data_IF_167921525133
#
_entry.id   IF_167921525133
#
_cell.length_a   1.000
_cell.length_b   1.000
_cell.length_c   1.000
_cell.angle_alpha   90.00
_cell.angle_beta   90.00
_cell.angle_gamma   90.00
#
_symmetry.space_group_name_H-M   'P 1'
#
loop_
_entity.id
_entity.type
_entity.pdbx_description
1 polymer ?
#
# COMPACT_ATOMS: atom_id res chain seq x y z
N UNK A 1 -48.96 -41.72 -42.57
CA UNK A 1 -47.27 -42.73 -41.87
C UNK A 1 -46.26 -41.76 -42.26
N UNK A 2 -45.83 -41.04 -41.47
CA UNK A 2 -44.32 -40.32 -41.41
C UNK A 2 -43.02 -41.48 -41.32
N UNK A 3 -42.91 -41.66 -42.35
CA UNK A 3 -41.44 -42.64 -42.85
C UNK A 3 -40.50 -42.58 -41.96
N UNK A 4 -40.40 -43.91 -40.73
CA UNK A 4 -39.24 -44.21 -39.99
C UNK A 4 -38.16 -43.64 -40.25
N UNK A 5 -37.81 -43.78 -41.29
CA UNK A 5 -36.24 -43.55 -41.68
C UNK A 5 -36.11 -41.98 -42.13
N UNK A 6 -36.92 -40.89 -41.95
CA UNK A 6 -36.77 -39.49 -41.90
C UNK A 6 -37.09 -39.39 -40.24
N UNK A 7 -37.33 -40.02 -39.13
CA UNK A 7 -37.24 -39.96 -37.62
C UNK A 7 -35.95 -40.28 -37.23
N UNK A 8 -35.68 -40.71 -37.81
CA UNK A 8 -33.88 -41.64 -37.08
C UNK A 8 -33.12 -40.17 -38.04
N UNK A 9 -32.92 -40.27 -39.21
CA UNK A 9 -32.34 -38.55 -39.70
C UNK A 9 -32.29 -37.81 -39.04
N UNK A 10 -33.15 -36.90 -38.49
CA UNK A 10 -33.89 -35.92 -37.93
C UNK A 10 -33.09 -36.26 -35.97
N UNK A 11 -33.50 -37.19 -35.29
CA UNK A 11 -32.53 -37.40 -34.46
C UNK A 11 -31.15 -37.56 -34.73
N UNK A 12 -30.11 -38.26 -35.35
CA UNK A 12 -28.78 -38.22 -35.91
C UNK A 12 -28.52 -37.03 -35.87
N UNK A 13 -28.98 -36.28 -36.66
CA UNK A 13 -29.04 -34.58 -36.82
C UNK A 13 -29.08 -33.78 -35.36
N UNK A 14 -29.67 -33.65 -34.92
CA UNK A 14 -29.85 -33.46 -33.22
C UNK A 14 -28.78 -33.63 -32.47
N UNK A 15 -28.12 -35.06 -32.53
CA UNK A 15 -27.31 -35.83 -32.21
C UNK A 15 -25.37 -35.30 -32.26
N UNK A 16 -25.38 -35.10 -33.56
CA UNK A 16 -24.48 -34.68 -34.55
C UNK A 16 -24.20 -33.27 -34.62
N UNK A 17 -25.29 -31.99 -33.84
CA UNK A 17 -25.12 -30.59 -33.46
C UNK A 17 -25.15 -30.11 -32.30
N UNK A 18 -25.66 -31.51 -31.27
CA UNK A 18 -25.59 -31.35 -29.47
C UNK A 18 -24.30 -31.95 -29.28
N UNK A 19 -23.31 -33.21 -29.73
CA UNK A 19 -21.96 -33.50 -29.78
C UNK A 19 -20.78 -32.38 -30.42
N UNK A 20 -21.47 -31.57 -31.45
CA UNK A 20 -20.50 -30.26 -32.03
C UNK A 20 -20.58 -29.35 -31.31
N UNK A 21 -21.51 -28.55 -30.79
CA UNK A 21 -21.78 -27.83 -29.27
C UNK A 21 -21.17 -28.02 -28.20
N UNK A 22 -20.44 -29.54 -27.95
CA UNK A 22 -19.84 -29.68 -26.51
C UNK A 22 -18.03 -29.67 -27.05
N UNK A 23 -17.84 -29.72 -28.45
CA UNK A 23 -16.95 -29.92 -28.63
C UNK A 23 -15.68 -28.52 -29.28
N UNK A 24 -16.99 -27.50 -29.22
CA UNK A 24 -16.26 -25.96 -29.64
C UNK A 24 -16.48 -25.49 -28.36
N UNK A 25 -16.07 -25.85 -27.51
CA UNK A 25 -15.10 -24.71 -26.80
C UNK A 25 -13.49 -24.66 -27.68
N UNK A 26 -13.54 -23.87 -28.05
CA UNK A 26 -12.41 -23.54 -28.71
C UNK A 26 -11.41 -23.20 -27.10
N UNK A 27 -10.67 -24.30 -27.01
CA UNK A 27 -9.93 -24.07 -26.26
C UNK A 27 -8.81 -21.99 -26.78
N UNK A 28 -9.45 -21.27 -26.24
CA UNK A 28 -8.64 -19.89 -26.13
C UNK A 28 -7.29 -20.67 -25.32
N UNK A 29 -6.24 -20.42 -26.11
CA UNK A 29 -5.19 -20.47 -25.08
C UNK A 29 -5.18 -19.79 -24.14
N UNK A 30 -5.28 -19.89 -23.13
CA UNK A 30 -5.44 -19.06 -21.99
C UNK A 30 -4.37 -18.58 -21.75
N UNK A 31 -4.25 -17.30 -22.00
CA UNK A 31 -2.96 -16.90 -21.60
C UNK A 31 -2.30 -17.11 -20.13
N UNK A 32 -0.96 -17.76 -19.87
CA UNK A 32 -0.74 -18.23 -18.84
C UNK A 32 -1.14 -17.29 -18.18
N UNK A 33 -1.51 -17.05 -16.67
CA UNK A 33 -1.88 -16.27 -15.61
C UNK A 33 -0.27 -15.87 -15.30
N UNK A 34 0.18 -14.52 -14.86
CA UNK A 34 1.09 -13.84 -14.64
C UNK A 34 1.61 -14.44 -12.94
N UNK A 35 3.24 -14.62 -13.10
CA UNK A 35 4.11 -15.50 -12.09
C UNK A 35 3.13 -14.93 -11.11
N UNK A 36 2.90 -14.06 -10.54
CA UNK A 36 1.90 -13.36 -9.28
C UNK A 36 0.53 -13.98 -8.85
N UNK A 37 -0.37 -14.52 -10.16
CA UNK A 37 -1.62 -14.94 -9.61
C UNK A 37 -1.08 -16.49 -9.35
N UNK A 38 -2.09 -17.26 -8.47
CA UNK A 38 -2.31 -18.39 -8.32
C UNK A 38 -3.32 -18.94 -9.17
N UNK A 39 -3.08 -20.47 -8.96
CA UNK A 39 -4.77 -20.79 -9.49
C UNK A 39 -5.80 -20.93 -8.77
N UNK A 40 -5.72 -21.32 -7.31
CA UNK A 40 -6.44 -20.93 -6.22
C UNK A 40 -6.76 -19.44 -6.08
N UNK A 41 -6.70 -18.64 -6.88
CA UNK A 41 -7.20 -16.59 -7.06
C UNK A 41 -6.53 -16.27 -5.85
N UNK A 42 -5.31 -16.82 -5.08
CA UNK A 42 -4.27 -16.03 -4.01
C UNK A 42 -3.27 -15.45 -5.04
N UNK A 43 -2.58 -14.53 -4.30
CA UNK A 43 -1.12 -13.80 -4.80
C UNK A 43 0.11 -14.45 -4.46
N UNK A 44 1.17 -14.32 -5.06
CA UNK A 44 2.44 -14.37 -4.59
C UNK A 44 3.46 -13.49 -4.84
N UNK A 45 4.41 -12.85 -3.79
CA UNK A 45 5.63 -12.51 -4.64
C UNK A 45 6.10 -12.69 -6.00
N UNK A 46 6.94 -11.74 -6.32
CA UNK A 46 7.91 -11.89 -7.23
C UNK A 46 9.02 -12.78 -7.13
N UNK A 47 10.28 -13.75 -7.91
CA UNK A 47 11.13 -14.25 -7.40
C UNK A 47 12.23 -13.45 -6.87
N UNK A 48 13.17 -13.67 -6.09
CA UNK A 48 14.05 -13.38 -5.45
C UNK A 48 13.92 -12.53 -4.20
N UNK A 49 12.67 -12.03 -3.96
CA UNK A 49 12.41 -11.28 -2.49
C UNK A 49 13.05 -11.60 -1.19
N UNK A 50 13.34 -11.84 -0.77
CA UNK A 50 13.74 -12.10 0.75
C UNK A 50 12.87 -13.05 1.75
N UNK A 51 13.35 -14.26 2.40
CA UNK A 51 12.70 -14.95 2.86
C UNK A 51 12.45 -15.53 4.19
N UNK A 52 11.17 -15.49 5.00
CA UNK A 52 11.23 -15.17 6.47
C UNK A 52 12.36 -16.03 7.07
N UNK A 53 13.27 -16.09 7.72
CA UNK A 53 14.16 -17.30 8.59
C UNK A 53 13.32 -17.99 9.84
N UNK A 54 12.20 -18.91 9.42
CA UNK A 54 11.81 -19.97 9.70
C UNK A 54 13.08 -20.66 10.23
N UNK A 55 13.28 -20.40 11.28
CA UNK A 55 14.48 -21.61 12.82
C UNK A 55 13.40 -22.78 12.22
N UNK A 56 13.88 -24.05 12.30
CA UNK A 56 13.59 -25.20 12.19
C UNK A 56 12.50 -25.40 13.66
N UNK A 57 13.41 -24.72 14.84
CA UNK A 57 12.55 -24.98 15.98
C UNK A 57 11.61 -24.08 15.96
N UNK A 58 11.02 -22.60 15.22
CA UNK A 58 9.25 -22.11 15.30
C UNK A 58 8.72 -22.04 14.57
N UNK A 59 8.46 -23.03 14.99
CA UNK A 59 6.85 -23.28 14.47
C UNK A 59 5.50 -21.92 14.41
N UNK A 60 4.74 -21.76 13.72
CA UNK A 60 3.71 -20.92 13.37
C UNK A 60 2.99 -20.99 14.84
N UNK A 61 3.35 -21.68 16.06
CA UNK A 61 3.07 -21.19 17.32
C UNK A 61 3.73 -20.32 17.95
N UNK A 62 4.92 -19.87 17.45
CA UNK A 62 6.05 -19.01 17.63
C UNK A 62 5.81 -17.50 17.14
N UNK A 63 5.56 -16.95 15.97
CA UNK A 63 4.61 -16.25 15.37
C UNK A 63 3.37 -15.51 15.88
N UNK A 64 2.49 -16.77 16.29
CA UNK A 64 1.31 -16.86 17.06
C UNK A 64 1.79 -16.10 18.64
N UNK A 65 2.86 -16.65 19.13
CA UNK A 65 3.06 -16.48 20.58
C UNK A 65 3.53 -15.13 20.73
N UNK A 66 4.81 -14.68 19.53
CA UNK A 66 5.01 -13.37 19.71
C UNK A 66 4.18 -12.22 19.35
N UNK A 67 3.02 -12.67 18.56
CA UNK A 67 1.84 -11.58 17.94
C UNK A 67 1.43 -11.77 19.43
N UNK A 68 0.56 -12.43 19.99
CA UNK A 68 0.13 -12.38 21.15
C UNK A 68 0.50 -12.18 22.59
N UNK A 69 1.90 -12.53 22.80
CA UNK A 69 2.42 -11.79 23.68
C UNK A 69 2.70 -10.51 23.31
N UNK A 70 3.27 -10.36 22.25
CA UNK A 70 3.84 -8.98 21.90
C UNK A 70 2.99 -8.07 21.61
N UNK A 71 1.85 -8.22 21.02
CA UNK A 71 0.59 -7.23 20.51
C UNK A 71 -0.79 -7.66 21.26
N UNK A 72 -1.14 -8.74 21.25
CA UNK A 72 -2.35 -8.48 21.79
C UNK A 72 -1.76 -8.74 23.28
N UNK A 73 -1.15 -9.67 24.22
CA UNK A 73 -1.38 -9.20 25.43
C UNK A 73 -0.83 -7.98 25.65
N UNK A 74 -0.18 -7.83 25.36
CA UNK A 74 0.59 -6.38 25.60
C UNK A 74 -0.48 -5.49 25.67
N UNK A 75 -1.20 -4.71 24.60
CA UNK A 75 -2.30 -4.29 24.33
C UNK A 75 -3.14 -4.38 24.70
N UNK A 76 -4.04 -6.08 25.14
CA UNK A 76 -5.11 -5.62 26.26
C UNK A 76 -4.91 -6.12 27.55
N UNK A 77 -3.51 -5.91 27.88
CA UNK A 77 -2.98 -6.07 29.24
C UNK A 77 -2.21 -4.78 30.49
N UNK A 78 -1.12 -4.37 29.46
CA UNK A 78 -0.51 -3.52 29.32
C UNK A 78 -0.97 -2.15 28.71
N UNK A 79 -1.57 -1.19 29.09
CA UNK A 79 -2.49 0.19 28.75
C UNK A 79 -1.25 1.03 28.58
N UNK A 80 0.45 0.82 27.92
CA UNK A 80 1.28 1.60 28.20
C UNK A 80 2.39 1.57 27.15
N UNK A 81 2.19 1.67 25.46
CA UNK A 81 3.64 1.87 25.26
C UNK A 81 3.24 3.26 24.19
N UNK A 82 2.31 4.27 24.57
CA UNK A 82 2.76 5.48 24.03
C UNK A 82 4.28 5.80 24.24
N UNK A 83 5.20 5.64 23.31
CA UNK A 83 6.76 6.02 24.01
C UNK A 83 6.69 7.32 24.81
N UNK A 84 7.91 6.96 25.68
CA UNK A 84 7.57 7.80 26.99
C UNK A 84 7.87 9.74 26.48
N UNK A 85 8.97 9.77 25.46
CA UNK A 85 9.57 10.82 24.79
C UNK A 85 9.41 10.73 23.08
N UNK A 86 8.36 11.42 23.34
CA UNK A 86 7.57 11.81 21.79
C UNK A 86 8.56 13.38 21.39
N UNK A 87 9.23 12.96 20.68
CA UNK A 87 9.99 14.29 19.76
C UNK A 87 9.35 15.47 19.58
N UNK A 88 9.25 16.93 20.67
CA UNK A 88 8.77 18.18 20.58
C UNK A 88 8.00 18.59 18.75
N UNK A 89 9.19 18.08 18.03
CA UNK A 89 9.15 18.43 16.75
C UNK A 89 8.46 17.36 16.15
N UNK A 90 7.98 16.26 16.35
CA UNK A 90 7.55 14.79 16.00
C UNK A 90 6.29 15.42 14.76
N UNK A 91 4.90 16.07 15.40
CA UNK A 91 4.08 16.54 15.10
C UNK A 91 4.01 17.71 14.85
N UNK A 92 3.13 18.62 14.61
CA UNK A 92 2.66 20.29 14.47
C UNK A 92 1.40 20.42 14.83
N UNK A 93 1.11 21.47 15.50
CA UNK A 93 -0.31 21.47 15.92
C UNK A 93 -1.29 21.45 15.12
N UNK A 94 -2.72 20.87 15.05
CA UNK A 94 -3.96 21.24 13.81
C UNK A 94 -3.43 22.51 13.25
N UNK A 95 -3.45 23.22 14.06
CA UNK A 95 -3.32 24.71 13.25
C UNK A 95 -2.48 25.00 12.41
N UNK A 96 -1.39 24.73 12.97
CA UNK A 96 0.12 25.18 11.90
C UNK A 96 -0.04 24.35 10.70
N UNK A 97 -0.44 22.83 10.68
CA UNK A 97 -0.67 22.04 9.53
C UNK A 97 -1.08 21.99 8.61
N UNK A 98 -2.60 22.89 9.45
CA UNK A 98 -3.75 23.55 8.71
C UNK A 98 -3.46 24.92 8.05
N UNK A 99 -2.68 25.69 8.54
CA UNK A 99 -2.23 26.89 7.85
C UNK A 99 -1.02 26.46 6.75
N UNK A 100 -0.49 25.85 7.43
CA UNK A 100 0.96 25.31 6.02
C UNK A 100 -0.18 25.26 4.75
N UNK A 101 -0.87 23.68 5.00
CA UNK A 101 -1.73 23.06 3.80
C UNK A 101 -2.39 24.31 3.10
N UNK A 102 -2.91 25.40 3.72
CA UNK A 102 -3.97 26.39 3.01
C UNK A 102 -3.15 27.79 2.49
N UNK A 103 -1.45 28.39 2.84
CA UNK A 103 -0.66 28.84 2.44
C UNK A 103 -0.03 28.09 1.30
N UNK A 104 0.00 26.81 1.21
CA UNK A 104 1.24 26.25 0.23
C UNK A 104 0.40 26.86 -1.63
N UNK A 105 0.49 27.60 -2.09
CA UNK A 105 0.68 27.64 -3.29
C UNK A 105 0.65 26.77 -4.55
N UNK A 106 2.20 25.99 -4.33
CA UNK A 106 2.79 25.04 -4.66
C UNK A 106 1.63 24.40 -5.83
N UNK A 107 2.22 23.74 -7.08
CA UNK A 107 1.44 23.02 -8.14
C UNK A 107 1.44 21.63 -7.30
N UNK A 108 2.84 21.03 -6.97
CA UNK A 108 2.89 20.19 -6.15
C UNK A 108 3.07 20.04 -4.24
N UNK A 109 2.51 19.53 -3.93
CA UNK A 109 3.05 19.58 -2.48
C UNK A 109 2.54 18.07 -2.01
N UNK A 110 3.33 17.78 -0.94
CA UNK A 110 3.31 16.69 -0.09
C UNK A 110 2.74 16.68 1.78
N UNK A 111 1.85 16.66 2.04
CA UNK A 111 1.70 16.84 3.67
C UNK A 111 1.52 15.47 3.89
N UNK A 112 2.89 14.77 5.26
CA UNK A 112 2.44 13.68 5.89
C UNK A 112 1.99 13.87 6.97
N UNK A 113 0.44 13.32 7.09
CA UNK A 113 -0.29 12.92 8.04
C UNK A 113 0.16 11.84 9.10
N UNK A 114 1.54 11.11 8.74
CA UNK A 114 1.83 10.11 9.76
C UNK A 114 1.33 8.45 9.09
N UNK A 115 2.03 8.24 9.83
CA UNK A 115 2.32 6.23 8.91
C UNK A 115 2.57 6.60 7.63
N UNK A 116 2.07 5.40 6.40
CA UNK A 116 1.91 5.95 5.02
C UNK A 116 0.74 6.99 4.30
N UNK A 117 0.10 7.36 5.10
CA UNK A 117 -0.93 8.68 4.67
C UNK A 117 -0.19 10.00 4.29
N UNK A 118 -0.20 9.92 3.20
CA UNK A 118 -0.12 11.57 2.51
C UNK A 118 -1.13 12.08 2.13
N UNK A 119 -1.05 13.40 2.07
CA UNK A 119 -2.22 14.19 1.03
C UNK A 119 -1.35 14.68 0.37
N UNK A 120 -1.00 14.38 -1.28
CA UNK A 120 -0.10 15.18 -2.11
C UNK A 120 -1.82 16.05 -2.89
N UNK A 121 -1.05 17.21 -3.27
CA UNK A 121 -1.87 18.25 -3.90
C UNK A 121 -1.23 18.00 -5.37
N UNK A 122 -2.01 17.63 -6.52
CA UNK A 122 -1.41 17.98 -7.81
C UNK A 122 -2.43 18.88 -8.98
N UNK A 123 -1.83 19.91 -8.65
CA UNK A 123 -2.56 21.40 -9.32
C UNK A 123 -3.92 21.53 -8.15
N UNK A 124 -4.82 21.05 -8.82
CA UNK A 124 -6.41 21.50 -7.91
C UNK A 124 -6.73 20.25 -7.56
N UNK A 125 -6.14 19.10 -7.47
CA UNK A 125 -6.78 17.78 -7.19
C UNK A 125 -5.97 17.57 -6.13
N UNK A 126 -6.48 16.21 -4.91
CA UNK A 126 -5.89 15.94 -3.66
C UNK A 126 -5.88 14.50 -3.84
N UNK A 127 -4.83 13.65 -3.25
CA UNK A 127 -4.85 12.74 -3.57
C UNK A 127 -4.40 12.11 -2.19
N UNK A 128 -4.89 11.37 -1.76
CA UNK A 128 -4.47 10.42 -0.53
C UNK A 128 -4.04 8.95 -0.44
N UNK A 129 -2.99 8.90 0.26
CA UNK A 129 -2.71 7.96 0.28
C UNK A 129 -2.87 7.36 1.43
N UNK A 130 -3.00 5.36 1.36
CA UNK A 130 -3.15 4.69 2.89
C UNK A 130 -3.71 5.39 3.84
N UNK A 131 -4.86 6.00 3.94
CA UNK A 131 -5.38 6.80 5.07
C UNK A 131 -5.89 6.21 6.02
N UNK A 132 -4.46 5.97 6.93
CA UNK A 132 -4.83 5.86 8.32
C UNK A 132 -4.98 6.40 9.52
N UNK A 133 -6.01 7.29 9.20
CA UNK A 133 -6.16 8.52 10.44
C UNK A 133 -6.71 8.39 11.53
N UNK A 134 -7.62 7.16 11.76
CA UNK A 134 -8.21 7.12 12.90
C UNK A 134 -7.18 6.15 13.80
N UNK A 135 -8.05 6.06 15.61
CA UNK A 135 -7.10 6.22 16.38
C UNK A 135 -6.18 4.44 16.41
N UNK A 136 -6.91 3.23 15.81
CA UNK A 136 -6.96 2.14 15.87
C UNK A 136 -6.75 1.09 14.92
N UNK A 137 -5.26 0.81 14.83
CA UNK A 137 -5.16 -0.20 13.80
C UNK A 137 -5.58 -1.73 13.57
N UNK A 138 -6.76 -2.39 13.54
CA UNK A 138 -7.42 -3.42 14.09
C UNK A 138 -8.68 -3.12 13.51
N UNK A 139 -9.63 -4.87 13.73
CA UNK A 139 -10.77 -5.01 13.43
C UNK A 139 -11.28 -4.39 14.77
N UNK A 140 -12.46 -3.90 14.57
CA UNK A 140 -13.64 -3.45 15.59
C UNK A 140 -13.21 -2.65 16.62
N UNK A 141 -11.69 -1.87 16.63
CA UNK A 141 -11.15 -1.27 17.16
C UNK A 141 -10.28 -1.52 18.26
N UNK A 142 -9.92 -2.68 17.95
CA UNK A 142 -8.34 -3.76 18.23
C UNK A 142 -7.60 -4.15 18.27
N UNK A 143 -6.41 -3.23 17.97
CA UNK A 143 -5.10 -3.57 17.79
C UNK A 143 -4.30 -2.35 18.34
N UNK A 144 -2.75 -1.67 17.68
CA UNK A 144 -2.27 -1.03 17.95
C UNK A 144 -2.67 0.73 17.78
N UNK A 145 -2.83 1.17 19.31
CA UNK A 145 -3.21 2.76 18.65
C UNK A 145 -1.93 3.54 18.60
N UNK A 146 -2.57 4.44 17.79
CA UNK A 146 -1.67 5.85 17.24
C UNK A 146 -0.96 6.47 18.87
N UNK A 147 0.24 6.58 18.60
CA UNK A 147 0.46 7.20 19.59
C UNK A 147 0.80 8.75 19.30
N UNK A 148 0.30 9.52 18.20
CA UNK A 148 0.64 10.78 17.82
C UNK A 148 -0.60 10.95 17.15
N UNK A 149 -1.69 11.93 16.95
CA UNK A 149 -2.56 12.17 16.41
C UNK A 149 -2.46 12.21 14.88
N UNK A 150 -3.25 12.43 13.90
CA UNK A 150 -2.72 12.57 12.48
C UNK A 150 -2.86 13.34 12.67
N UNK A 151 -2.01 14.56 11.15
CA UNK A 151 -1.65 15.99 11.16
C UNK A 151 -2.78 16.38 10.55
N UNK A 152 -3.82 16.15 10.05
CA UNK A 152 -4.66 17.02 10.08
C UNK A 152 -5.91 15.85 10.09
N UNK A 153 -6.86 16.44 11.03
CA UNK A 153 -8.30 15.47 11.29
C UNK A 153 -9.09 15.86 9.61
N UNK A 154 -10.13 14.37 9.39
CA UNK A 154 -10.63 14.11 8.82
C UNK A 154 -11.75 14.80 8.41
N UNK A 155 -11.98 15.98 9.04
CA UNK A 155 -12.87 16.98 9.12
C UNK A 155 -12.62 17.85 8.11
N UNK A 156 -10.66 18.18 8.65
CA UNK A 156 -10.58 19.21 7.62
C UNK A 156 -9.81 18.98 6.97
N UNK A 157 -9.75 18.45 6.01
CA UNK A 157 -9.09 17.35 4.78
C UNK A 157 -9.87 18.25 4.01
N UNK A 158 -8.92 18.62 2.88
CA UNK A 158 -9.69 19.25 1.09
C UNK A 158 -10.42 18.44 0.82
N UNK A 159 -11.68 18.76 -0.35
CA UNK A 159 -11.93 17.52 -0.82
C UNK A 159 -11.22 16.53 -1.76
N UNK A 160 -11.33 15.93 -1.54
CA UNK A 160 -10.25 14.69 -1.75
C UNK A 160 -10.86 13.86 -3.06
N UNK A 161 -10.22 13.95 -4.42
CA UNK A 161 -10.22 13.50 -5.40
C UNK A 161 -9.94 12.40 -5.66
N UNK A 162 -9.30 11.47 -5.24
CA UNK A 162 -8.53 10.08 -5.79
C UNK A 162 -8.04 10.03 -3.96
N UNK A 163 -8.09 8.17 -4.26
CA UNK A 163 -7.45 7.63 -2.60
C UNK A 163 -6.72 6.39 -3.59
N UNK A 164 -5.82 6.65 -2.90
CA UNK A 164 -4.85 5.18 -3.25
C UNK A 164 -4.32 4.19 -2.12
N UNK A 165 -4.99 2.72 -2.15
CA UNK A 165 -4.40 2.11 -1.12
C UNK A 165 -3.81 0.85 -1.66
N UNK A 166 -2.35 0.78 -0.77
CA UNK A 166 -1.87 -0.03 -1.02
C UNK A 166 -2.01 -1.64 -0.80
N UNK A 167 -2.38 -2.25 0.03
CA UNK A 167 -2.76 -3.51 0.36
C UNK A 167 -3.99 -3.53 1.27
N UNK A 168 -4.10 -4.21 1.71
CA UNK A 168 -5.21 -4.19 3.19
C UNK A 168 -5.12 -4.29 4.28
N UNK A 169 -4.40 -4.19 4.91
CA UNK A 169 -3.66 -4.27 6.25
C UNK A 169 -4.83 -3.11 7.03
N UNK A 170 -4.80 -3.23 8.35
CA UNK A 170 -5.46 -2.18 8.93
C UNK A 170 -4.85 -1.15 8.45
N UNK A 171 -3.82 -0.88 9.24
CA UNK A 171 -2.86 0.56 9.34
C UNK A 171 -2.78 1.04 7.30
N UNK A 172 -3.18 0.63 6.52
CA UNK A 172 -3.40 1.52 5.49
C UNK A 172 -5.11 1.40 4.89
N UNK A 173 -5.76 -0.06 4.78
CA UNK A 173 -6.92 -0.06 4.71
C UNK A 173 -7.71 0.40 5.65
N UNK A 174 -7.84 1.48 6.41
CA UNK A 174 -8.50 2.09 7.68
C UNK A 174 -10.01 2.42 7.41
N UNK A 175 -10.69 1.38 7.56
CA UNK A 175 -12.10 1.63 6.94
C UNK A 175 -13.09 2.71 7.92
N UNK A 176 -12.42 2.77 9.12
CA UNK A 176 -12.97 3.69 10.00
C UNK A 176 -12.59 4.66 9.28
N UNK A 177 -11.77 5.77 8.73
CA UNK A 177 -11.27 6.57 7.99
C UNK A 177 -12.08 6.91 6.73
N UNK A 178 -11.88 5.68 6.02
CA UNK A 178 -12.58 5.19 4.65
C UNK A 178 -13.83 6.13 4.79
N UNK A 179 -14.68 5.53 5.97
CA UNK A 179 -16.58 5.59 6.35
C UNK A 179 -16.73 7.16 6.45
N UNK A 180 -15.51 7.90 7.28
CA UNK A 180 -15.70 9.32 7.70
C UNK A 180 -15.37 10.24 5.85
N UNK A 181 -14.48 9.80 5.21
CA UNK A 181 -14.48 10.69 4.17
C UNK A 181 -15.37 11.26 3.16
N UNK A 182 -16.21 12.58 3.13
CA UNK A 182 -16.70 13.18 2.32
C UNK A 182 -16.94 12.69 0.93
N UNK A 183 -18.10 13.01 0.18
CA UNK A 183 -18.49 12.58 -1.38
C UNK A 183 -17.65 11.48 -1.87
N UNK A 184 -18.13 10.43 -1.17
CA UNK A 184 -17.50 9.60 -1.78
C UNK A 184 -18.26 8.47 -3.17
N UNK A 185 -19.27 9.18 -3.89
CA UNK A 185 -20.02 9.37 -4.65
C UNK A 185 -19.15 9.77 -6.07
N UNK A 186 -18.05 10.48 -5.70
CA UNK A 186 -17.36 10.90 -6.71
C UNK A 186 -15.66 11.01 -7.05
N UNK A 187 -15.17 10.92 -5.27
CA UNK A 187 -14.04 10.30 -4.67
C UNK A 187 -13.74 8.85 -5.51
N UNK A 188 -12.13 8.38 -6.93
CA UNK A 188 -12.12 7.49 -6.91
C UNK A 188 -11.38 6.81 -6.23
N UNK A 189 -11.24 5.69 -5.45
CA UNK A 189 -10.35 4.74 -5.21
C UNK A 189 -9.32 3.90 -6.32
N UNK A 190 -8.07 4.11 -6.14
CA UNK A 190 -7.24 3.14 -6.78
C UNK A 190 -7.08 1.97 -5.83
N UNK A 191 -6.93 0.82 -5.85
CA UNK A 191 -6.27 0.26 -4.74
C UNK A 191 -6.21 -1.83 -5.67
N UNK A 192 -5.32 -2.53 -4.70
CA UNK A 192 -4.55 -3.79 -5.77
C UNK A 192 -6.21 -4.61 -5.90
N UNK A 193 -5.78 -5.87 -6.58
CA UNK A 193 -6.73 -6.56 -6.86
C UNK A 193 -7.25 -7.58 -6.06
N UNK A 194 -8.62 -8.09 -5.87
CA UNK A 194 -9.74 -8.30 -4.84
C UNK A 194 -10.27 -7.68 -3.71
N UNK A 195 -10.14 -5.85 -3.94
CA UNK A 195 -10.87 -4.99 -2.80
C UNK A 195 -11.60 -4.03 -3.11
N UNK A 196 -12.21 -4.66 -4.18
CA UNK A 196 -13.66 -4.03 -4.47
C UNK A 196 -14.90 -3.87 -3.84
N UNK A 197 -15.05 -4.90 -3.30
CA UNK A 197 -16.46 -5.80 -2.88
C UNK A 197 -16.17 -4.65 -1.31
N UNK A 198 -15.31 -5.02 -0.78
CA UNK A 198 -14.46 -4.13 0.65
C UNK A 198 -14.82 -2.87 0.16
N UNK A 199 -13.67 -1.76 -0.73
CA UNK A 199 -13.94 -0.53 -0.58
C UNK A 199 -15.47 -0.09 -1.30
N UNK A 200 -16.16 -0.23 -2.25
CA UNK A 200 -17.29 -0.33 -2.65
C UNK A 200 -18.70 -0.83 -0.95
N UNK A 201 -18.26 -1.44 -0.65
CA UNK A 201 -19.04 -1.82 0.98
C UNK A 201 -19.08 -0.55 1.49
N UNK A 202 -18.38 0.35 1.54
CA UNK A 202 -17.97 1.45 2.35
C UNK A 202 -18.78 2.77 1.60
N UNK A 203 -19.15 2.86 0.38
CA UNK A 203 -20.27 3.93 -0.09
C UNK A 203 -19.35 4.35 -1.24
N UNK A 204 -18.28 3.91 -1.69
CA UNK A 204 -17.23 4.53 -2.77
C UNK A 204 -18.07 3.89 -4.04
N UNK A 205 -18.48 4.87 -5.08
CA UNK A 205 -19.00 4.45 -6.47
C UNK A 205 -18.06 4.06 -7.66
N UNK A 206 -17.04 4.92 -7.06
CA UNK A 206 -15.67 4.84 -8.42
C UNK A 206 -14.71 4.04 -7.60
N UNK A 207 -14.43 2.83 -8.12
CA UNK A 207 -13.10 1.84 -7.39
C UNK A 207 -12.67 1.12 -8.42
N UNK A 208 -11.60 1.39 -8.75
CA UNK A 208 -10.52 0.92 -10.02
C UNK A 208 -9.50 -0.02 -9.35
N UNK A 209 -9.51 -1.13 -9.60
CA UNK A 209 -8.50 -2.04 -9.16
C UNK A 209 -7.37 -2.43 -9.96
N UNK A 210 -6.22 -2.21 -9.74
CA UNK A 210 -4.92 -2.27 -10.46
C UNK A 210 -4.06 -3.62 -10.05
N UNK A 211 -3.97 -4.70 -11.02
CA UNK A 211 -2.89 -5.30 -11.41
C UNK A 211 -0.78 -4.38 -11.44
N UNK A 212 -0.11 -5.53 -11.36
CA UNK A 212 0.85 -4.95 -11.31
C UNK A 212 1.45 -4.53 -12.92
N UNK A 213 1.83 -3.04 -12.81
CA UNK A 213 1.92 -2.56 -14.31
C UNK A 213 0.77 -1.71 -14.69
N UNK A 214 -0.46 -1.85 -14.25
CA UNK A 214 -1.82 -1.33 -14.60
C UNK A 214 -1.77 0.15 -14.89
N UNK A 215 -2.08 0.76 -15.08
CA UNK A 215 -2.13 1.78 -15.16
C UNK A 215 -3.55 2.82 -15.09
N UNK A 216 -3.94 3.77 -14.21
CA UNK A 216 -5.11 4.45 -14.59
C UNK A 216 -5.03 6.07 -14.98
N UNK A 217 -5.05 6.41 -16.05
CA UNK A 217 -5.49 7.98 -16.00
C UNK A 217 -6.56 8.29 -15.30
N UNK A 218 -5.95 9.44 -14.24
CA UNK A 218 -7.22 9.81 -13.53
C UNK A 218 -7.17 11.84 -13.66
N UNK A 219 -8.20 12.57 -14.57
CA UNK A 219 -8.20 13.34 -14.88
C UNK A 219 -6.46 14.01 -15.42
N UNK A 220 -5.80 14.98 -14.87
CA UNK A 220 -4.35 15.27 -15.30
C UNK A 220 -3.41 14.75 -14.40
N UNK A 221 -3.71 13.32 -13.84
CA UNK A 221 -2.14 12.67 -13.61
C UNK A 221 -2.10 11.43 -14.05
N UNK A 222 -1.40 10.48 -14.33
CA UNK A 222 -1.76 8.87 -14.38
C UNK A 222 -1.00 8.26 -13.33
N UNK A 223 -1.87 7.18 -12.70
CA UNK A 223 -1.09 6.11 -11.63
C UNK A 223 -0.95 4.99 -12.16
N UNK A 224 0.15 4.47 -12.42
CA UNK A 224 0.41 3.72 -12.31
C UNK A 224 0.88 1.89 -11.25
N UNK A 225 0.64 1.26 -10.93
CA UNK A 225 0.27 0.02 -10.08
C UNK A 225 1.85 -0.80 -10.47
N UNK A 226 2.67 -1.23 -9.37
CA UNK A 226 4.18 -1.26 -9.34
C UNK A 226 4.03 -2.75 -8.17
N UNK A 227 5.04 -3.71 -8.02
CA UNK A 227 5.29 -4.66 -7.45
C UNK A 227 5.57 -4.32 -6.22
N UNK A 228 5.27 -4.86 -4.69
CA UNK A 228 6.27 -4.91 -3.54
C UNK A 228 6.65 -6.30 -3.52
N UNK A 229 7.49 -5.87 -2.43
CA UNK A 229 7.40 -7.93 -1.49
C UNK A 229 7.09 -7.59 -0.19
N UNK A 230 5.34 -8.29 -0.05
CA UNK A 230 4.82 -7.80 1.00
C UNK A 230 3.72 -9.26 1.11
N UNK A 231 2.62 -8.88 1.64
CA UNK A 231 1.15 -9.79 1.88
C UNK A 231 0.31 -9.59 2.33
N UNK A 232 -0.95 -9.63 2.12
CA UNK A 232 -2.13 -9.33 2.50
C UNK A 232 -3.20 -10.21 3.03
N UNK A 233 -3.92 -10.00 4.59
CA UNK A 233 -4.73 -10.62 5.27
C UNK A 233 -5.46 -9.68 6.08
N UNK A 234 -6.86 -9.99 6.26
CA UNK A 234 -7.54 -9.55 7.23
C UNK A 234 -8.33 -10.74 7.91
N UNK A 235 -8.98 -10.02 9.24
CA UNK A 235 -9.60 -11.26 9.71
C UNK A 235 -11.33 -11.49 8.84
N UNK A 236 -11.08 -13.01 8.82
CA UNK A 236 -12.05 -13.96 8.28
C UNK A 236 -11.67 -13.85 6.83
N UNK A 237 -10.65 -13.54 6.21
CA UNK A 237 -9.78 -13.22 4.33
C UNK A 237 -8.70 -14.67 4.86
N UNK A 238 -8.84 -15.30 3.45
CA UNK A 238 -7.76 -16.25 3.22
C UNK A 238 -6.04 -15.79 3.09
N UNK A 239 -5.24 -16.13 3.42
CA UNK A 239 -4.07 -15.23 3.36
C UNK A 239 -3.60 -15.18 1.91
N UNK A 240 -3.20 -14.24 1.53
CA UNK A 240 -2.92 -13.30 0.10
C UNK A 240 -4.29 -13.48 -0.84
N UNK A 241 -5.19 -13.24 -0.59
CA UNK A 241 -6.56 -13.28 -1.34
C UNK A 241 -6.83 -12.07 -2.17
N UNK A 242 -6.17 -10.78 -1.75
CA UNK A 242 -5.91 -9.64 -2.52
C UNK A 242 -4.18 -9.11 -2.62
N UNK A 243 -4.53 -8.68 -3.72
CA UNK A 243 -3.06 -8.10 -4.30
C UNK A 243 -2.42 -6.71 -3.50
N UNK A 244 -1.50 -6.56 -3.40
CA UNK A 244 -0.24 -5.35 -2.80
C UNK A 244 0.18 -4.49 -3.59
N UNK A 245 0.43 -3.43 -3.77
CA UNK A 245 1.12 -2.10 -5.00
C UNK A 245 1.63 -1.31 -3.96
N UNK A 246 2.72 -1.11 -4.62
CA UNK A 246 3.36 0.74 -4.53
C UNK A 246 2.82 0.94 -6.03
N UNK A 247 3.30 2.54 -5.90
CA UNK A 247 2.01 2.98 -6.84
C UNK A 247 3.39 4.36 -7.27
N UNK A 248 3.30 4.73 -8.43
CA UNK A 248 4.10 5.62 -9.63
C UNK A 248 3.01 6.39 -9.80
N UNK A 249 2.89 8.03 -9.33
CA UNK A 249 1.91 9.08 -9.90
C UNK A 249 2.81 9.97 -10.55
N UNK A 250 2.30 9.85 -11.97
CA UNK A 250 2.81 11.04 -12.67
C UNK A 250 2.03 12.18 -13.26
N UNK A 251 2.24 13.31 -12.76
CA UNK A 251 1.79 14.55 -13.12
C UNK A 251 2.54 15.77 -13.62
N UNK A 252 2.60 15.98 -14.64
CA UNK A 252 2.95 16.73 -15.97
C UNK A 252 4.85 16.37 -15.89
N UNK A 253 5.76 17.22 -15.63
CA UNK A 253 7.29 16.68 -15.25
C UNK A 253 7.45 15.87 -14.29
N UNK A 254 6.76 15.95 -12.90
CA UNK A 254 7.22 15.34 -12.32
C UNK A 254 6.38 14.09 -11.67
N UNK A 255 7.39 13.17 -11.04
CA UNK A 255 6.73 11.48 -10.78
C UNK A 255 7.17 11.06 -9.49
N UNK A 256 6.00 10.74 -9.01
CA UNK A 256 6.39 10.73 -7.25
C UNK A 256 5.84 8.81 -7.20
N UNK A 257 7.35 8.05 -6.58
CA UNK A 257 7.03 6.61 -5.94
C UNK A 257 6.91 7.06 -4.57
N UNK A 258 5.35 5.48 -4.36
CA UNK A 258 4.94 5.39 -2.96
C UNK A 258 5.04 3.78 -3.03
N UNK A 259 5.53 3.97 -2.01
CA UNK A 259 6.17 2.10 -1.87
C UNK A 259 4.90 1.05 -1.24
N UNK A 260 4.14 1.64 -0.45
CA UNK A 260 3.50 0.42 0.32
C UNK A 260 4.56 0.18 1.08
N UNK A 261 4.05 -0.82 1.72
CA UNK A 261 4.69 -1.63 2.47
C UNK A 261 5.50 -2.54 1.38
N UNK A 262 6.71 -2.72 1.61
CA UNK A 262 7.42 -3.73 1.24
C UNK A 262 9.04 -3.72 1.47
N UNK A 263 9.44 -5.35 1.57
CA UNK A 263 10.84 -5.42 1.76
C UNK A 263 11.84 -5.04 0.28
N UNK A 264 13.22 -5.02 0.44
CA UNK A 264 13.94 -5.36 -0.13
C UNK A 264 14.08 -6.10 -1.58
N UNK A 265 14.41 -5.88 -2.83
CA UNK A 265 14.59 -7.13 -3.78
C UNK A 265 14.97 -6.42 -5.27
N UNK A 266 15.54 -7.42 -5.98
CA UNK A 266 15.54 -7.01 -7.06
C UNK A 266 14.44 -6.44 -8.09
N UNK A 267 13.41 -6.14 -8.16
CA UNK A 267 12.55 -6.07 -8.78
C UNK A 267 12.55 -4.03 -8.78
N UNK A 268 12.85 -3.71 -7.81
CA UNK A 268 13.43 -2.01 -8.30
C UNK A 268 14.28 -1.40 -8.70
N UNK A 269 15.59 -2.50 -9.49
CA UNK A 269 16.05 -2.13 -10.39
C UNK A 269 14.96 -2.20 -11.60
N UNK A 270 14.21 -3.30 -12.24
CA UNK A 270 13.41 -2.72 -13.30
C UNK A 270 12.54 -1.86 -12.79
N UNK A 271 12.01 -1.33 -11.75
CA UNK A 271 10.95 -0.13 -11.69
C UNK A 271 11.51 1.28 -12.30
N UNK A 272 12.75 1.13 -11.56
CA UNK A 272 13.99 2.54 -11.80
C UNK A 272 14.03 2.56 -13.60
N UNK A 273 14.25 1.79 -14.00
CA UNK A 273 14.48 1.18 -15.30
C UNK A 273 13.71 1.90 -16.25
N UNK A 274 11.97 0.96 -15.73
CA UNK A 274 10.76 1.21 -16.64
C UNK A 274 10.27 2.83 -16.96
N UNK A 275 9.96 3.25 -15.45
CA UNK A 275 9.35 4.03 -14.83
C UNK A 275 10.25 5.06 -14.27
N UNK A 276 11.40 5.19 -14.18
CA UNK A 276 12.55 6.26 -13.36
C UNK A 276 12.92 7.34 -14.37
N UNK A 277 13.52 8.56 -13.78
CA UNK A 277 13.37 8.94 -12.21
C UNK A 277 12.37 9.39 -12.16
N UNK A 278 12.62 9.13 -11.07
CA UNK A 278 11.51 9.57 -10.21
C UNK A 278 11.83 11.16 -9.42
N UNK A 279 10.99 12.13 -9.07
CA UNK A 279 11.33 13.52 -8.11
C UNK A 279 11.57 13.66 -6.84
N UNK A 280 10.43 12.24 -6.22
CA UNK A 280 10.00 12.17 -4.84
C UNK A 280 10.27 10.25 -4.93
N UNK A 281 10.55 9.75 -4.05
CA UNK A 281 10.08 8.34 -3.46
C UNK A 281 10.10 9.06 -2.00
N UNK A 282 8.90 8.43 -1.23
CA UNK A 282 8.44 7.88 -0.20
C UNK A 282 8.24 6.26 -0.02
N UNK A 283 8.99 5.77 0.96
CA UNK A 283 9.21 4.45 1.13
C UNK A 283 9.45 4.49 2.43
N UNK A 284 9.07 2.70 2.88
CA UNK A 284 8.66 2.36 4.39
C UNK A 284 10.03 2.10 4.85
N UNK A 285 10.49 2.64 6.46
CA UNK A 285 11.51 2.20 7.23
C UNK A 285 11.44 2.55 8.15
N UNK A 286 9.79 1.95 9.06
CA UNK A 286 9.52 1.38 10.14
C UNK A 286 9.30 -0.18 9.84
N UNK A 287 8.87 -0.82 11.28
CA UNK A 287 8.19 -2.58 10.91
C UNK A 287 9.50 -3.43 10.59
N UNK A 288 10.79 -3.08 10.85
CA UNK A 288 11.94 -4.08 10.24
C UNK A 288 12.68 -5.04 11.40
N UNK A 289 11.80 -4.67 12.79
CA UNK A 289 12.46 -5.54 13.86
C UNK A 289 11.38 -7.00 13.94
N UNK A 290 11.43 -7.88 14.85
CA UNK A 290 12.98 -8.58 14.67
C UNK A 290 13.07 -9.13 13.35
N UNK A 291 14.54 -8.89 12.29
CA UNK A 291 14.98 -8.69 11.50
C UNK A 291 14.22 -10.37 10.92
N UNK A 292 14.88 -11.26 11.10
CA UNK A 292 14.31 -12.85 10.69
C UNK A 292 12.53 -12.58 10.73
N UNK A 293 12.12 -12.19 11.27
CA UNK A 293 10.31 -11.83 10.78
C UNK A 293 10.23 -11.13 9.92
N UNK A 294 10.60 -10.26 9.84
CA UNK A 294 10.04 -8.76 9.16
C UNK A 294 10.69 -8.48 7.91
N UNK A 295 12.24 -9.10 7.77
CA UNK A 295 12.94 -9.22 6.28
C UNK A 295 11.85 -9.29 4.64
N UNK A 296 11.05 -10.52 5.39
CA UNK A 296 10.20 -10.48 4.27
C UNK A 296 9.48 -10.03 3.32
N UNK A 297 8.95 -9.01 4.53
CA UNK A 297 7.91 -7.89 4.16
C UNK A 297 8.31 -6.55 4.40
N UNK A 298 9.27 -6.23 5.12
CA UNK A 298 9.78 -4.49 5.42
C UNK A 298 11.29 -4.71 5.11
N UNK A 299 11.78 -3.61 4.23
CA UNK A 299 12.50 -3.19 4.45
C UNK A 299 13.73 -2.60 5.85
N UNK A 300 14.73 -2.50 6.20
CA UNK A 300 15.42 -1.91 7.09
C UNK A 300 15.57 -0.35 6.31
N UNK A 301 16.05 0.70 7.55
CA UNK A 301 16.19 2.29 6.59
C UNK A 301 17.28 2.42 5.58
N UNK A 302 18.60 1.29 5.86
CA UNK A 302 19.50 1.37 4.55
C UNK A 302 18.97 0.78 3.41
N UNK A 303 18.48 -0.30 3.78
CA UNK A 303 17.91 -1.07 2.57
C UNK A 303 16.68 -0.81 1.48
N UNK A 304 16.04 0.60 2.18
CA UNK A 304 15.10 1.71 1.98
C UNK A 304 16.13 2.70 0.74
N UNK A 305 17.32 3.14 1.62
CA UNK A 305 18.28 4.10 0.97
C UNK A 305 18.57 3.27 -0.68
N UNK A 306 18.60 2.31 -0.46
CA UNK A 306 19.37 1.07 -1.57
C UNK A 306 18.45 1.41 -2.58
N UNK A 307 17.12 0.88 -2.29
CA UNK A 307 15.84 0.37 -3.16
C UNK A 307 15.59 2.37 -4.07
N UNK A 308 16.35 3.49 -3.24
CA UNK A 308 15.96 4.70 -3.46
C UNK A 308 17.07 4.98 -5.08
N UNK A 309 17.76 4.65 -4.42
CA UNK A 309 18.85 4.42 -5.38
C UNK A 309 19.10 3.83 -7.11
N UNK A 310 18.34 2.32 -6.43
CA UNK A 310 18.10 2.00 -8.23
C UNK A 310 16.90 2.46 -8.72
N UNK A 311 15.88 3.16 -8.03
CA UNK A 311 14.73 3.91 -8.58
C UNK A 311 14.88 5.26 -9.19
N UNK A 312 16.56 5.88 -8.99
CA UNK A 312 17.46 6.74 -9.59
C UNK A 312 16.10 7.91 -9.15
N UNK A 313 16.57 8.18 -7.24
CA UNK A 313 15.24 9.21 -7.09
C UNK A 313 16.25 10.27 -6.44
N UNK A 314 15.29 11.67 -7.03
CA UNK A 314 16.14 12.85 -6.77
C UNK A 314 15.66 13.18 -5.30
N UNK A 315 14.71 12.92 -4.54
CA UNK A 315 14.60 13.16 -2.87
C UNK A 315 13.84 12.30 -2.79
N UNK A 316 14.35 12.28 -1.37
CA UNK A 316 13.62 11.06 -0.69
C UNK A 316 12.93 10.72 1.06
N UNK A 317 11.81 10.31 1.15
CA UNK A 317 11.35 10.63 1.96
C UNK A 317 10.94 9.19 2.92
N UNK A 318 11.68 8.99 4.28
CA UNK A 318 11.23 7.83 5.02
C UNK A 318 9.14 8.31 5.65
N UNK A 319 8.46 6.56 5.35
CA UNK A 319 7.71 6.91 6.16
C UNK A 319 7.40 5.42 6.82
N UNK A 320 6.28 5.01 7.11
CA UNK A 320 5.67 3.82 8.20
C UNK A 320 6.36 3.93 9.56
N UNK A 321 7.26 5.19 10.13
CA UNK A 321 7.78 4.84 11.60
C UNK A 321 6.95 5.94 12.41
N UNK A 322 7.13 6.46 13.50
CA UNK A 322 6.64 7.16 14.36
C UNK A 322 5.21 7.76 14.57
N UNK A 323 4.24 6.42 14.63
CA UNK A 323 3.07 6.75 14.52
C UNK A 323 2.19 5.58 15.77
N UNK A 324 2.51 4.53 15.43
CA UNK A 324 1.88 3.08 16.03
C UNK A 324 3.03 2.20 16.06
N UNK A 325 3.52 1.44 16.55
CA UNK A 325 4.06 0.40 17.41
C UNK A 325 3.91 -1.10 16.64
N UNK A 326 4.39 -1.33 15.73
CA UNK A 326 3.82 -2.50 14.88
C UNK A 326 5.00 -3.57 15.24
N UNK A 327 6.43 -3.08 15.44
CA UNK A 327 7.30 -3.89 16.08
C UNK A 327 8.11 -3.99 16.91
N UNK A 328 9.81 -4.10 16.75
CA UNK A 328 10.66 -4.21 17.95
C UNK A 328 12.01 -3.08 18.17
N UNK A 329 11.79 -2.59 17.05
CA UNK A 329 12.98 -1.32 16.95
C UNK A 329 12.55 -0.23 17.80
N UNK A 330 13.12 0.69 18.03
CA UNK A 330 13.21 2.03 18.54
C UNK A 330 12.26 2.88 17.80
N UNK A 331 11.01 3.43 18.07
CA UNK A 331 10.07 3.96 17.71
C UNK A 331 11.07 5.51 16.60
N UNK A 332 11.79 5.64 17.40
CA UNK A 332 12.77 7.35 16.86
C UNK A 332 14.16 6.50 15.78
N UNK A 333 14.42 5.53 16.12
CA UNK A 333 15.59 4.91 14.84
C UNK A 333 15.96 5.06 13.96
N UNK A 334 14.43 4.74 13.05
CA UNK A 334 14.10 4.61 11.51
C UNK A 334 14.53 6.06 10.99
N UNK A 335 14.09 7.37 10.86
CA UNK A 335 14.53 8.13 10.40
C UNK A 335 16.13 8.79 10.70
N UNK A 336 16.95 8.29 11.89
CA UNK A 336 18.15 8.53 12.23
C UNK A 336 19.04 7.35 11.35
N UNK A 337 18.47 6.36 11.45
CA UNK A 337 18.95 5.53 10.29
C UNK A 337 19.36 5.65 8.83
N UNK A 338 18.13 6.19 8.31
CA UNK A 338 17.77 6.82 7.13
C UNK A 338 18.46 8.14 6.62
N UNK A 339 18.39 8.57 7.30
CA UNK A 339 19.13 10.15 6.94
C UNK A 339 20.63 9.48 7.08
N UNK A 340 21.61 8.71 7.87
CA UNK A 340 22.95 8.52 7.95
C UNK A 340 23.17 7.52 6.52
N UNK A 341 22.46 6.62 5.96
CA UNK A 341 22.62 5.76 4.92
C UNK A 341 22.21 6.62 3.94
N UNK A 342 21.40 7.65 3.70
CA UNK A 342 21.07 8.61 2.60
C UNK A 342 22.40 9.75 2.76
N UNK A 343 22.77 9.90 3.33
CA UNK A 343 24.11 10.66 3.65
C UNK A 343 25.41 9.40 2.99
N UNK A 344 25.28 8.65 3.32
CA UNK A 344 26.17 7.52 2.72
C UNK A 344 26.75 7.15 0.99
N UNK A 345 24.99 7.33 0.89
CA UNK A 345 25.13 6.73 -0.78
C UNK A 345 25.08 8.10 -1.27
N UNK A 346 25.54 9.71 -0.68
CA UNK A 346 25.77 10.94 -1.55
C UNK A 346 24.31 11.47 -1.72
N UNK A 347 23.25 10.98 -1.04
CA UNK A 347 21.94 12.49 -1.01
C UNK A 347 22.56 14.17 -0.17
N UNK A 348 21.90 14.53 -0.62
CA UNK A 348 22.56 16.10 0.11
C UNK A 348 21.26 16.15 1.17
N UNK A 349 21.65 17.08 1.74
CA UNK A 349 20.69 17.31 2.99
C UNK A 349 19.31 18.00 2.14
N UNK A 350 19.15 18.76 1.67
CA UNK A 350 17.96 19.15 0.76
C UNK A 350 17.02 17.76 -0.13
N UNK A 351 17.65 16.71 -0.07
CA UNK A 351 17.13 15.77 -1.07
C UNK A 351 16.72 14.30 0.24
N UNK A 352 16.96 14.52 1.40
CA UNK A 352 16.66 13.96 2.57
C UNK A 352 15.68 14.80 2.91
N UNK A 353 14.59 14.31 2.79
CA UNK A 353 13.01 15.10 3.38
C UNK A 353 12.49 14.26 4.79
N UNK A 354 12.86 15.21 5.75
CA UNK A 354 12.30 14.86 7.10
C UNK A 354 11.18 15.61 7.47
N UNK A 355 10.08 15.25 7.19
CA UNK A 355 8.97 15.98 7.83
C UNK A 355 8.17 15.77 9.64
N UNK A 356 7.83 16.62 9.70
CA UNK A 356 6.80 16.44 10.96
C UNK A 356 5.47 16.17 10.63
N UNK A 357 5.13 14.81 11.31
CA UNK A 357 3.14 14.21 10.98
C UNK A 357 3.24 15.84 11.15
N UNK A 358 1.36 16.31 10.09
CA UNK A 358 1.19 17.78 9.29
C UNK A 358 2.31 18.85 8.45
N UNK A 359 3.17 18.21 8.38
CA UNK A 359 3.97 19.54 7.41
C UNK A 359 3.85 19.26 6.11
N UNK A 360 3.71 20.16 5.72
CA UNK A 360 3.16 20.42 4.00
C UNK A 360 5.15 20.92 3.63
N UNK A 361 5.12 20.02 2.36
CA UNK A 361 6.37 20.32 1.54
C UNK A 361 6.29 20.24 -0.04
N UNK A 362 7.02 21.46 -0.67
CA UNK A 362 6.50 21.34 -1.97
C UNK A 362 7.29 20.87 -2.62
N UNK A 363 7.12 20.17 -3.86
CA UNK A 363 8.10 19.39 -4.96
C UNK A 363 8.26 20.07 -5.80
N UNK A 364 9.45 21.25 -5.67
CA UNK A 364 9.87 21.90 -7.04
C UNK A 364 10.20 21.68 -8.11
#
# INVERSE_FOLDING_TARGET
MRNRRQFVKIIFFFFATIFSLKYFKTAQAENPLPYHHLPDGTFRNLPGGPKREVSSNHSSLNFFRFFYKGIIKREMFDQKEIPDNIPPDHALTQKTALEQLQENTDPVSVTWLGHAAFLIKLGKQYLLTDPFLSKTAGPLGIGPDRYVPAGIKISDLPDINTILISHNHYDHLDTTTLKKIKNKNIVTVICPLNLFKTVSSLGYKKVIELDWYDEQQNNNFNVTAVPAYHWSRRLGQKYNSTLWNGYVIAYQSKKIYFSGDTAFGPMFSKIGEKLGPFDLTMISIGAYEPRGMMQASHCTPEEAVEITSLLTSKNILGMHWGTIRLSAEDPWEPPIKFKKAAQLEGYKAHQIWELSIGETKSLI
#
